data_IF_321303377468
#
_entry.id   IF_321303377468
#
_cell.length_a   1.000
_cell.length_b   1.000
_cell.length_c   1.000
_cell.angle_alpha   90.00
_cell.angle_beta   90.00
_cell.angle_gamma   90.00
#
_symmetry.space_group_name_H-M   'P 1'
#
loop_
_entity.id
_entity.type
_entity.pdbx_description
1 polymer ?
#
# COMPACT_ATOMS: atom_id res chain seq x y z
N UNK A 1 2.47 -9.72 -3.63
CA UNK A 1 2.67 -8.32 -4.28
C UNK A 1 1.81 -7.82 -4.76
N UNK A 2 0.83 -8.60 -5.63
CA UNK A 2 -0.13 -8.37 -6.61
C UNK A 2 -1.41 -7.81 -6.12
N UNK A 3 -1.70 -8.37 -4.62
CA UNK A 3 -2.89 -7.95 -3.74
C UNK A 3 -2.82 -7.49 -3.18
N UNK A 4 -2.35 -7.72 -1.94
CA UNK A 4 -2.06 -7.02 -0.32
C UNK A 4 -1.28 -5.83 -0.47
N UNK A 5 -0.03 -5.80 -1.97
CA UNK A 5 0.40 -4.60 -2.00
C UNK A 5 0.09 -3.58 -2.86
N UNK A 6 -1.20 -3.65 -3.87
CA UNK A 6 -1.63 -3.03 -4.63
C UNK A 6 -1.59 -1.30 -4.53
N UNK A 7 -1.36 -0.20 -4.92
CA UNK A 7 -1.34 0.92 -4.86
C UNK A 7 -2.41 1.66 -6.18
N UNK A 8 -3.02 0.87 -7.05
CA UNK A 8 -3.66 1.44 -8.34
C UNK A 8 -5.22 1.47 -8.10
N UNK A 9 -5.40 1.40 -6.72
CA UNK A 9 -6.73 1.17 -6.16
C UNK A 9 -7.59 0.14 -6.90
N UNK A 10 -6.90 -0.77 -7.70
CA UNK A 10 -7.26 -2.26 -7.42
C UNK A 10 -8.22 -3.00 -6.56
N UNK A 11 -9.71 -2.68 -6.25
CA UNK A 11 -9.71 -3.13 -4.78
C UNK A 11 -10.09 -4.15 -5.04
N UNK A 12 -10.52 -4.79 -5.84
CA UNK A 12 -10.98 -6.52 -6.19
C UNK A 12 -9.77 -7.31 -5.77
N UNK A 13 -8.96 -6.87 -5.77
CA UNK A 13 -7.17 -7.57 -5.70
C UNK A 13 -6.94 -6.96 -3.77
N UNK A 14 -7.06 -6.18 -2.95
CA UNK A 14 -6.79 -5.50 -1.88
C UNK A 14 -7.96 -6.49 -1.12
N UNK A 15 -9.17 -6.76 -1.87
CA UNK A 15 -9.93 -7.32 -1.13
C UNK A 15 -10.18 -8.93 -0.77
N UNK A 16 -9.35 -9.98 -1.50
CA UNK A 16 -8.65 -11.26 -1.54
C UNK A 16 -7.69 -11.14 -0.46
N UNK A 17 -6.96 -10.00 -0.26
CA UNK A 17 -6.25 -9.79 0.88
C UNK A 17 -6.49 -9.37 2.25
N UNK A 18 -7.69 -8.35 2.06
CA UNK A 18 -8.20 -8.54 3.29
C UNK A 18 -9.25 -9.38 3.66
N UNK A 19 -10.11 -10.28 3.26
CA UNK A 19 -10.66 -11.42 3.43
C UNK A 19 -9.97 -12.49 4.03
N UNK A 20 -8.21 -12.89 3.40
CA UNK A 20 -7.86 -13.80 4.13
C UNK A 20 -7.26 -13.60 5.47
N UNK A 21 -6.94 -12.09 5.68
CA UNK A 21 -6.40 -11.55 7.09
C UNK A 21 -7.68 -11.25 8.31
N UNK A 22 -8.60 -10.95 7.41
CA UNK A 22 -9.40 -10.60 8.42
C UNK A 22 -10.72 -11.18 8.90
N UNK A 23 -11.03 -11.89 7.47
CA UNK A 23 -12.59 -12.75 7.49
C UNK A 23 -12.47 -13.65 7.59
N UNK A 24 -10.75 -14.91 7.29
CA UNK A 24 -10.11 -15.99 6.98
C UNK A 24 -10.85 -16.67 6.07
N UNK A 25 -10.76 -16.02 5.04
CA UNK A 25 -11.44 -16.49 4.14
C UNK A 25 -10.41 -16.71 2.66
N UNK A 26 -10.47 -17.70 1.83
CA UNK A 26 -9.60 -18.41 0.84
C UNK A 26 -9.40 -19.53 0.85
N UNK A 27 -8.60 -19.76 -0.25
CA UNK A 27 -7.86 -21.64 -0.29
C UNK A 27 -6.95 -21.78 1.09
N UNK A 28 -6.92 -23.10 1.98
CA UNK A 28 -6.21 -23.54 2.61
C UNK A 28 -5.64 -24.15 3.04
N UNK A 29 -3.97 -24.34 3.42
CA UNK A 29 -3.18 -25.38 3.42
C UNK A 29 -2.88 -25.44 4.56
N UNK A 30 -1.93 -26.68 4.81
CA UNK A 30 -1.58 -27.56 5.65
C UNK A 30 0.11 -26.51 6.24
N UNK A 31 0.45 -25.95 5.12
CA UNK A 31 2.16 -25.32 5.36
C UNK A 31 1.56 -24.18 4.12
N UNK A 32 2.68 -22.91 4.73
CA UNK A 32 2.94 -21.93 4.12
C UNK A 32 4.30 -22.42 2.57
N UNK A 33 4.86 -23.87 3.02
CA UNK A 33 5.41 -24.34 2.30
C UNK A 33 4.70 -25.27 0.76
N UNK A 34 3.21 -25.65 1.38
CA UNK A 34 2.24 -26.56 0.85
C UNK A 34 1.77 -25.21 -0.14
N UNK A 35 1.25 -24.39 0.35
CA UNK A 35 0.59 -23.19 -0.59
C UNK A 35 1.31 -22.81 -1.75
N UNK A 36 2.47 -22.40 -1.40
CA UNK A 36 3.68 -21.85 -2.81
C UNK A 36 3.90 -23.08 -3.92
N UNK A 37 4.22 -24.32 -3.39
CA UNK A 37 4.48 -25.31 -4.22
C UNK A 37 3.02 -25.52 -5.04
N UNK A 38 1.79 -25.47 -4.35
CA UNK A 38 0.93 -25.64 -5.17
C UNK A 38 0.67 -24.48 -6.36
N UNK A 39 0.68 -23.14 -5.56
CA UNK A 39 0.89 -22.22 -7.17
C UNK A 39 1.75 -22.21 -8.04
N UNK A 40 2.88 -22.77 -7.76
CA UNK A 40 3.83 -23.02 -8.83
C UNK A 40 3.52 -23.96 -9.83
N UNK A 41 3.01 -25.10 -9.24
CA UNK A 41 2.28 -26.45 -10.18
C UNK A 41 1.35 -25.84 -10.77
N UNK A 42 -0.13 -24.70 -10.40
CA UNK A 42 -0.91 -24.07 -11.00
C UNK A 42 0.01 -22.83 -12.17
N UNK A 43 1.53 -22.70 -12.43
CA UNK A 43 1.59 -21.94 -13.04
C UNK A 43 1.58 -20.67 -12.45
N UNK A 44 1.45 -20.01 -10.97
CA UNK A 44 1.05 -19.43 -10.78
C UNK A 44 2.61 -18.77 -9.76
N UNK A 45 3.47 -17.50 -9.98
CA UNK A 45 4.69 -17.72 -9.10
C UNK A 45 4.70 -16.37 -8.62
N UNK A 46 5.64 -16.32 -7.18
CA UNK A 46 6.04 -15.37 -7.01
C UNK A 46 4.53 -14.37 -6.34
N UNK A 47 4.80 -12.79 -6.73
CA UNK A 47 4.10 -12.39 -6.86
C UNK A 47 2.57 -12.05 -6.89
N UNK A 48 2.40 -13.12 -7.75
CA UNK A 48 1.27 -13.57 -8.42
C UNK A 48 0.08 -14.45 -7.15
N UNK A 49 0.92 -15.29 -6.50
CA UNK A 49 0.51 -15.81 -5.71
C UNK A 49 -0.45 -15.36 -4.63
N UNK A 50 -1.96 -16.23 -4.97
CA UNK A 50 -3.18 -15.91 -4.35
C UNK A 50 -2.84 -15.36 -2.58
N UNK A 51 -3.51 -15.28 -2.31
CA UNK A 51 -3.44 -15.47 -0.50
C UNK A 51 -3.90 -16.19 -0.26
N UNK A 52 -3.31 -17.22 0.73
CA UNK A 52 -4.49 -17.96 1.03
C UNK A 52 -4.05 -18.34 3.21
N UNK A 53 -4.71 -19.17 3.42
CA UNK A 53 -4.95 -19.49 4.72
C UNK A 53 -4.05 -20.69 5.02
N UNK A 54 -3.22 -20.38 6.63
CA UNK A 54 -1.98 -21.54 6.69
C UNK A 54 -2.61 -22.30 8.13
N UNK A 55 -2.68 -23.44 8.10
CA UNK A 55 -3.19 -24.28 9.21
C UNK A 55 -4.90 -23.57 10.05
N UNK A 56 -5.25 -23.31 11.31
CA UNK A 56 -5.91 -23.23 11.45
C UNK A 56 -6.42 -21.44 11.74
N UNK A 57 -5.51 -20.92 11.13
CA UNK A 57 -6.18 -19.54 10.71
C UNK A 57 -7.37 -19.45 10.05
N UNK A 58 -8.48 -18.60 10.66
CA UNK A 58 -9.91 -18.32 10.91
C UNK A 58 -10.03 -17.10 10.41
N UNK A 59 -9.17 -16.22 10.47
CA UNK A 59 -9.56 -14.62 10.31
C UNK A 59 -9.45 -14.55 11.80
N UNK A 60 -9.51 -12.87 11.79
CA UNK A 60 -9.46 -12.40 13.37
C UNK A 60 -10.86 -12.18 14.25
N UNK A 61 -10.47 -12.81 15.46
CA UNK A 61 -11.50 -13.19 16.31
C UNK A 61 -11.65 -12.37 17.40
N UNK A 62 -12.90 -12.64 18.22
CA UNK A 62 -12.18 -11.70 19.69
C UNK A 62 -12.41 -10.63 19.95
N UNK A 63 -11.96 -9.75 21.11
CA UNK A 63 -11.60 -8.58 21.48
C UNK A 63 -9.98 -8.47 21.86
N UNK A 64 -9.18 -6.99 21.49
CA UNK A 64 -8.63 -6.94 22.14
C UNK A 64 -7.22 -7.53 21.47
N UNK A 65 -7.42 -7.36 20.19
CA UNK A 65 -6.27 -7.24 19.31
C UNK A 65 -5.95 -6.03 18.55
N UNK A 66 -4.59 -6.13 18.69
CA UNK A 66 -3.91 -5.39 17.99
C UNK A 66 -3.11 -4.74 16.59
N UNK A 67 -2.59 -4.21 15.70
CA UNK A 67 -2.40 -4.13 14.31
C UNK A 67 -0.76 -3.51 14.23
N UNK A 68 -0.27 -3.72 14.17
CA UNK A 68 1.41 -3.62 13.62
C UNK A 68 1.54 -4.05 12.44
N UNK A 69 1.78 -2.72 11.83
CA UNK A 69 2.30 -2.67 10.33
C UNK A 69 3.61 -2.47 10.10
N UNK A 70 4.74 -3.72 9.81
CA UNK A 70 6.11 -3.38 9.67
C UNK A 70 6.31 -3.44 8.34
N UNK A 71 5.71 -2.79 7.32
CA UNK A 71 6.32 -2.43 5.97
C UNK A 71 6.51 -0.83 5.98
N UNK A 72 8.04 -0.69 5.60
CA UNK A 72 8.79 0.65 5.33
C UNK A 72 7.96 1.29 4.21
N UNK A 73 7.54 0.68 3.36
CA UNK A 73 7.41 1.50 2.19
C UNK A 73 5.41 1.59 1.99
N UNK A 74 5.55 2.99 2.51
CA UNK A 74 3.95 3.61 2.66
C UNK A 74 3.23 3.28 1.02
N UNK A 75 3.70 3.59 0.06
CA UNK A 75 2.68 3.55 -1.19
C UNK A 75 2.24 2.31 -1.62
N UNK A 76 2.79 1.03 -1.29
CA UNK A 76 2.26 -0.48 -1.51
C UNK A 76 1.09 -1.05 -0.10
N UNK A 77 1.91 -0.34 0.97
CA UNK A 77 0.50 -0.92 2.20
C UNK A 77 -0.29 0.19 2.23
N UNK A 78 -0.44 1.43 1.85
CA UNK A 78 -1.43 2.62 2.40
C UNK A 78 -2.92 1.89 1.62
N UNK A 79 -3.19 1.05 0.90
CA UNK A 79 -4.72 0.75 0.15
C UNK A 79 -4.98 -0.21 1.16
N UNK A 80 -4.08 -1.43 1.46
CA UNK A 80 -4.87 -2.16 2.28
C UNK A 80 -5.07 -1.69 4.00
N UNK A 81 -4.26 -1.43 4.55
CA UNK A 81 -4.51 -0.55 5.81
C UNK A 81 -5.54 0.97 5.60
N UNK A 82 -5.76 1.75 4.76
CA UNK A 82 -7.24 1.53 4.89
C UNK A 82 -8.37 1.06 4.29
N UNK A 83 -8.10 -0.46 4.01
CA UNK A 83 -8.91 -1.05 3.90
C UNK A 83 -9.45 -1.69 4.94
N UNK A 84 -8.66 -2.03 5.95
CA UNK A 84 -8.56 -2.14 7.10
C UNK A 84 -8.77 -1.23 8.65
N UNK A 85 -8.59 -0.34 8.46
CA UNK A 85 -8.73 0.85 9.65
C UNK A 85 -9.58 1.73 9.16
N UNK A 86 -9.85 2.15 7.93
CA UNK A 86 -11.17 3.21 7.81
C UNK A 86 -12.57 2.70 7.97
N UNK A 87 -13.71 3.58 9.05
CA UNK A 87 -14.31 3.27 9.47
C UNK A 87 -15.48 3.02 7.81
N UNK A 88 -15.28 4.36 6.95
CA UNK A 88 -16.45 4.44 6.16
C UNK A 88 -15.71 4.10 4.86
N UNK A 89 -15.13 2.98 4.54
CA UNK A 89 -14.75 2.63 3.21
C UNK A 89 -15.68 1.70 2.88
N UNK A 90 -15.80 2.45 1.02
CA UNK A 90 -16.62 1.61 0.67
C UNK A 90 -16.49 0.95 -0.82
N UNK A 91 -15.47 0.68 -1.01
CA UNK A 91 -14.49 0.13 -2.26
C UNK A 91 -15.02 -1.19 -2.11
N UNK A 92 -15.37 -1.58 -1.19
CA UNK A 92 -15.58 -3.14 -1.59
C UNK A 92 -16.38 -3.35 -0.35
N UNK A 93 -17.63 -4.73 -0.16
CA UNK A 93 -18.57 -5.12 0.73
C UNK A 93 -17.92 -6.04 2.12
N UNK A 94 -17.28 -5.26 3.16
CA UNK A 94 -16.84 -6.35 4.22
C UNK A 94 -18.12 -7.08 4.99
N UNK A 95 -17.35 -8.25 4.66
CA UNK A 95 -18.57 -9.07 5.60
C UNK A 95 -18.11 -9.23 7.22
N UNK A 96 -17.10 -8.62 7.72
CA UNK A 96 -16.67 -8.73 8.77
C UNK A 96 -15.81 -7.61 8.97
N UNK A 97 -15.81 -6.38 10.04
CA UNK A 97 -15.12 -5.46 10.10
C UNK A 97 -14.34 -5.63 11.68
N UNK A 98 -13.23 -5.59 11.32
CA UNK A 98 -12.99 -5.56 12.76
C UNK A 98 -11.90 -4.20 13.52
N UNK A 99 -12.76 -3.77 15.02
CA UNK A 99 -12.34 -2.96 15.69
C UNK A 99 -10.99 -2.90 16.14
N UNK A 100 -9.70 -2.54 16.12
CA UNK A 100 -7.99 -2.55 16.77
C UNK A 100 -8.54 -1.71 17.93
N UNK A 101 -7.51 -2.22 19.14
CA UNK A 101 -7.75 -1.45 20.60
C UNK A 101 -6.42 -0.38 20.10
N UNK A 102 -5.56 -0.95 19.20
CA UNK A 102 -4.17 -0.06 19.15
C UNK A 102 -3.89 -0.42 17.41
N UNK A 103 -3.43 0.21 16.93
CA UNK A 103 -3.06 0.47 15.79
C UNK A 103 -1.71 1.11 15.69
N UNK A 104 -0.35 0.59 14.84
CA UNK A 104 0.67 0.58 15.06
C UNK A 104 1.59 0.39 13.58
N UNK A 105 2.28 1.87 13.14
CA UNK A 105 2.67 1.64 11.63
C UNK A 105 4.17 1.50 12.23
N UNK A 106 5.02 1.33 11.19
CA UNK A 106 6.52 1.57 11.02
C UNK A 106 7.14 2.70 10.96
N UNK A 107 6.17 3.44 9.66
CA UNK A 107 6.38 4.86 9.33
C UNK A 107 5.07 5.06 9.26
N UNK A 108 4.57 6.91 8.56
CA UNK A 108 3.53 7.09 8.25
C UNK A 108 3.18 6.77 6.93
N UNK A 109 1.77 6.27 6.59
CA UNK A 109 1.72 5.70 5.46
C UNK A 109 0.59 7.04 4.71
N UNK A 110 -0.14 7.61 5.33
CA UNK A 110 -1.29 9.09 5.07
C UNK A 110 -1.16 9.89 6.33
N UNK A 111 -1.78 11.08 5.57
CA UNK A 111 -2.09 12.46 6.66
C UNK A 111 -3.40 11.58 7.33
N UNK A 112 -4.16 10.76 6.50
CA UNK A 112 -5.75 10.64 7.35
C UNK A 112 -5.07 9.02 7.79
N UNK A 113 -4.56 8.32 7.58
CA UNK A 113 -3.84 6.74 8.45
C UNK A 113 -3.51 7.42 9.51
N UNK A 114 -2.59 7.96 9.97
CA UNK A 114 -1.83 8.89 10.77
C UNK A 114 -2.78 9.06 12.13
N UNK A 115 -4.58 9.48 11.87
CA UNK A 115 -5.28 9.79 12.73
C UNK A 115 -5.94 8.99 13.14
N UNK A 116 -5.51 7.32 12.62
CA UNK A 116 -6.28 6.26 13.23
C UNK A 116 -5.34 4.87 13.33
N UNK A 117 -3.88 5.56 13.20
CA UNK A 117 -2.83 4.82 13.71
C UNK A 117 -1.73 5.30 14.37
N UNK A 118 -0.82 5.32 15.47
CA UNK A 118 0.25 5.85 15.67
C UNK A 118 1.60 5.21 14.75
N UNK A 119 2.38 6.14 15.07
CA UNK A 119 3.79 5.97 13.82
C UNK A 119 4.49 5.81 14.69
N UNK A 120 5.87 4.64 14.63
CA UNK A 120 7.02 4.15 15.36
C UNK A 120 8.26 5.12 14.78
N UNK A 121 8.13 5.01 13.47
CA UNK A 121 9.07 6.22 12.97
C UNK A 121 8.22 7.46 12.16
N UNK A 122 8.52 8.74 12.87
CA UNK A 122 7.99 9.84 12.15
C UNK A 122 8.62 10.22 11.01
N UNK A 123 8.16 10.77 10.03
CA UNK A 123 8.79 11.13 8.95
C UNK A 123 9.64 12.73 9.41
N UNK A 124 10.85 12.44 9.16
CA UNK A 124 11.84 13.78 9.36
C UNK A 124 12.07 14.47 7.60
N UNK A 125 11.84 15.88 8.29
CA UNK A 125 11.93 16.93 6.96
C UNK A 125 13.08 16.87 6.47
N UNK A 126 13.14 16.24 5.15
CA UNK A 126 14.44 16.03 4.68
C UNK A 126 14.40 17.66 3.88
N UNK A 127 15.31 18.66 4.12
CA UNK A 127 15.87 19.51 3.89
C UNK A 127 16.62 19.75 2.36
N UNK A 128 17.13 20.90 1.97
CA UNK A 128 17.55 20.94 0.58
C UNK A 128 18.13 19.92 -0.34
N UNK A 129 16.62 19.42 -0.32
CA UNK A 129 16.23 18.37 -1.49
C UNK A 129 17.15 19.02 -2.67
N UNK A 130 16.99 18.56 -4.06
CA UNK A 130 17.02 18.97 -5.73
C UNK A 130 16.30 20.22 -5.42
N UNK A 131 14.73 19.90 -5.73
CA UNK A 131 13.98 20.59 -6.25
C UNK A 131 13.85 22.26 -5.44
N UNK A 132 14.23 22.06 -3.81
CA UNK A 132 14.36 23.19 -2.69
C UNK A 132 15.42 24.01 -2.97
N UNK A 133 16.45 23.67 -3.71
CA UNK A 133 17.70 23.92 -4.03
C UNK A 133 17.76 25.24 -4.92
N UNK A 134 16.62 24.53 -6.58
CA UNK A 134 16.12 25.53 -7.56
C UNK A 134 15.28 26.43 -7.47
N UNK A 135 14.57 25.54 -6.43
CA UNK A 135 13.51 27.06 -6.32
C UNK A 135 14.34 27.81 -5.28
N UNK A 136 14.93 28.18 -4.57
CA UNK A 136 15.93 28.89 -3.56
C UNK A 136 16.58 29.51 -5.11
N UNK A 137 16.88 29.33 -5.75
CA UNK A 137 17.77 29.71 -6.94
C UNK A 137 16.48 30.27 -8.43
N UNK A 138 15.48 30.11 -8.41
CA UNK A 138 14.39 30.75 -8.95
C UNK A 138 14.70 29.90 -10.17
N UNK A 139 14.84 28.56 -10.14
CA UNK A 139 15.24 28.12 -11.68
C UNK A 139 13.80 27.10 -11.70
N UNK A 140 13.55 26.92 -12.81
CA UNK A 140 12.03 25.83 -13.34
C UNK A 140 12.36 24.83 -13.39
N UNK A 141 11.91 24.01 -12.71
CA UNK A 141 12.00 22.33 -13.15
C UNK A 141 10.82 21.74 -13.63
N UNK A 142 10.90 20.60 -14.66
CA UNK A 142 9.15 19.99 -14.82
C UNK A 142 9.77 18.66 -14.00
N UNK A 143 8.78 18.10 -13.85
CA UNK A 143 8.47 17.17 -13.04
C UNK A 143 7.59 16.23 -13.82
N UNK A 144 7.94 15.26 -15.12
CA UNK A 144 7.19 14.76 -16.04
C UNK A 144 6.92 13.06 -16.19
N UNK A 145 6.10 12.43 -15.36
CA UNK A 145 6.51 10.66 -15.67
C UNK A 145 4.79 10.13 -15.64
N UNK A 146 5.25 8.94 -15.87
CA UNK A 146 3.37 8.07 -16.26
C UNK A 146 3.40 7.93 -14.65
N UNK A 147 1.82 7.13 -14.54
CA UNK A 147 1.04 7.35 -13.11
C UNK A 147 1.87 6.47 -12.31
N UNK A 148 2.86 5.43 -12.80
CA UNK A 148 3.23 4.75 -12.22
C UNK A 148 4.83 4.52 -11.02
N UNK A 149 5.29 6.46 -12.15
CA UNK A 149 6.67 6.71 -11.47
C UNK A 149 6.13 7.89 -11.25
N UNK A 150 4.94 8.59 -11.43
CA UNK A 150 4.67 9.73 -10.36
C UNK A 150 4.94 9.91 -9.53
N UNK A 151 4.66 9.69 -8.49
CA UNK A 151 5.06 9.48 -6.93
C UNK A 151 6.33 9.60 -6.86
N UNK A 152 7.26 8.82 -8.01
CA UNK A 152 8.63 9.13 -7.50
C UNK A 152 9.56 10.06 -7.81
N UNK A 153 8.89 10.72 -8.91
CA UNK A 153 9.76 11.74 -9.58
C UNK A 153 8.77 13.27 -8.66
N UNK A 154 8.04 12.89 -7.94
CA UNK A 154 7.12 14.34 -6.90
C UNK A 154 7.44 14.02 -5.68
N UNK A 155 6.60 12.94 -5.18
CA UNK A 155 6.46 12.96 -3.58
C UNK A 155 8.08 12.59 -3.03
N UNK A 156 8.67 10.87 -3.53
CA UNK A 156 9.71 10.36 -2.96
C UNK A 156 10.79 11.61 -3.14
N UNK A 157 11.20 12.05 -4.30
CA UNK A 157 11.87 13.26 -5.12
C UNK A 157 11.76 14.26 -3.95
N UNK A 158 10.78 14.79 -3.44
CA UNK A 158 10.97 15.95 -2.80
C UNK A 158 10.86 15.50 -1.42
N UNK A 159 11.61 14.43 -0.94
CA UNK A 159 11.41 14.24 0.22
C UNK A 159 10.10 13.79 1.28
N UNK A 160 9.65 13.70 0.73
CA UNK A 160 8.04 13.19 1.43
C UNK A 160 6.71 14.46 1.46
N UNK A 161 7.29 15.62 0.69
CA UNK A 161 6.57 16.65 -0.10
C UNK A 161 5.52 16.48 -1.11
N UNK A 162 4.15 16.78 -0.62
CA UNK A 162 3.11 16.97 -1.87
C UNK A 162 3.26 18.30 -2.60
N UNK A 163 3.25 19.07 -1.71
CA UNK A 163 3.08 20.37 -1.78
C UNK A 163 3.55 20.67 -3.00
N UNK A 164 3.79 21.20 -3.84
CA UNK A 164 4.02 21.93 -5.26
C UNK A 164 4.86 23.12 -5.03
N UNK A 165 6.07 23.20 -5.67
CA UNK A 165 7.14 24.35 -5.14
C UNK A 165 6.50 25.32 -6.72
N UNK A 166 6.94 26.74 -6.34
CA UNK A 166 6.59 28.02 -6.85
C UNK A 166 7.04 27.74 -8.35
N UNK A 167 8.32 27.44 -8.79
CA UNK A 167 8.81 27.11 -10.01
C UNK A 167 8.53 25.51 -10.48
N UNK A 168 7.49 24.72 -10.11
CA UNK A 168 8.19 23.28 -10.07
C UNK A 168 6.52 22.77 -11.10
N UNK A 169 6.88 22.90 -12.14
CA UNK A 169 5.68 22.56 -13.68
C UNK A 169 5.34 20.75 -13.34
N UNK A 170 4.32 20.10 -13.18
CA UNK A 170 4.10 18.55 -13.17
C UNK A 170 3.23 18.14 -14.50
N UNK A 171 3.74 17.27 -14.97
CA UNK A 171 2.76 16.58 -16.32
C UNK A 171 2.98 15.21 -15.67
N UNK A 172 1.85 14.90 -15.48
CA UNK A 172 1.01 12.85 -15.17
C UNK A 172 1.02 12.43 -16.68
N UNK A 173 1.65 11.58 -17.56
CA UNK A 173 0.89 10.87 -18.10
C UNK A 173 0.44 9.57 -17.92
N UNK A 174 -1.00 9.29 -17.86
CA UNK A 174 -1.70 7.93 -17.67
C UNK A 174 -0.75 6.82 -18.16
N UNK A 175 -0.77 5.81 -17.10
CA UNK A 175 -0.12 4.63 -17.55
C UNK A 175 -1.34 3.86 -18.60
N UNK A 176 -0.83 2.55 -19.40
CA UNK A 176 -2.00 1.91 -20.01
C UNK A 176 -2.41 0.88 -18.55
N UNK A 177 -3.66 0.58 -18.79
CA UNK A 177 -4.10 -0.08 -18.01
C UNK A 177 -4.15 -1.69 -18.19
N UNK A 178 -3.32 -1.94 -17.96
CA UNK A 178 -2.74 -3.40 -18.27
C UNK A 178 -2.40 -3.85 -16.79
N UNK A 179 -2.03 -5.45 -16.59
CA UNK A 179 -2.35 -6.12 -16.04
C UNK A 179 -0.92 -6.45 -14.81
N UNK A 180 0.09 -6.11 -15.79
CA UNK A 180 1.52 -6.30 -15.70
C UNK A 180 2.27 -5.08 -16.33
N UNK A 181 3.22 -5.00 -15.77
CA UNK A 181 4.29 -3.74 -16.71
C UNK A 181 5.43 -4.08 -17.50
N UNK A 182 5.23 -5.53 -18.22
CA UNK A 182 5.63 -5.86 -19.39
C UNK A 182 4.96 -5.67 -20.54
N UNK A 183 3.71 -5.50 -20.17
CA UNK A 183 2.60 -5.20 -21.18
C UNK A 183 2.21 -3.52 -21.48
N UNK A 184 3.48 -2.33 -20.99
CA UNK A 184 3.31 -1.47 -20.87
C UNK A 184 3.75 -0.86 -21.94
#
# INVERSE_FOLDING_TARGET
RYYAMDRDKRWNRTEEAYRAIIEGGGQRFNSATEAVKRSYEDGVFDEFICPALVGDYSGLNGKGNSLIALNFRADRFRQILTSILKPDFQYFKKNKSFGFERALGLVSYSKELDTLMDVMVPQEEIKNTLGSCLEKSNIRQLRLAETEKYAHVTYFFNGGREELSENEDRILIKSPLVETYDKQ
#
